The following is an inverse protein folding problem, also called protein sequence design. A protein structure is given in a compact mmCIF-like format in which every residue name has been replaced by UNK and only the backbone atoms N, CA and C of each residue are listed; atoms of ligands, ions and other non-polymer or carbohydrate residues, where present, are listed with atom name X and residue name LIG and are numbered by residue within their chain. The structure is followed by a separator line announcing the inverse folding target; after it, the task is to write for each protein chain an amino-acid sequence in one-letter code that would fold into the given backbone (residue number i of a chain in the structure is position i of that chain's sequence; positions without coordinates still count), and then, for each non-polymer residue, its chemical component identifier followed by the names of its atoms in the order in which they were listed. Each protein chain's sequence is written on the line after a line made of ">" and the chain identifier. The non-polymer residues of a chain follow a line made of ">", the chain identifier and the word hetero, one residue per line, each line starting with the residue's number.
data_IF_524249849740
#
_entry.id   IF_524249849740
#
_cell.length_a   1.000
_cell.length_b   1.000
_cell.length_c   1.000
_cell.angle_alpha   90.00
_cell.angle_beta   90.00
_cell.angle_gamma   90.00
#
_symmetry.space_group_name_H-M   'P 1'
#
loop_
_entity.id
_entity.type
_entity.pdbx_description
1 polymer ?
#
# COMPACT_ATOMS: atom_id res chain seq x y z
N UNK A 1 27.98 23.83 4.04
CA UNK A 1 27.09 24.04 4.28
C UNK A 1 26.61 22.43 4.86
N UNK A 2 26.76 22.09 6.24
CA UNK A 2 26.98 20.44 6.59
C UNK A 2 26.03 19.46 6.55
N UNK A 3 26.48 18.38 5.74
CA UNK A 3 25.56 17.43 5.32
C UNK A 3 25.30 16.49 6.77
N UNK A 4 25.31 16.83 7.81
CA UNK A 4 25.56 15.81 9.22
C UNK A 4 24.24 16.51 10.29
N UNK A 5 23.19 17.12 9.40
CA UNK A 5 22.19 17.54 10.36
C UNK A 5 20.74 15.93 10.12
N UNK A 6 21.14 14.88 10.14
CA UNK A 6 20.46 13.68 9.68
C UNK A 6 20.58 12.85 11.00
N UNK A 7 21.28 13.16 12.47
CA UNK A 7 21.50 12.60 13.29
C UNK A 7 19.96 12.55 14.22
N UNK A 8 19.45 11.41 14.63
CA UNK A 8 18.86 10.83 15.89
C UNK A 8 17.35 11.27 15.66
N UNK A 9 16.83 11.14 15.06
CA UNK A 9 15.23 11.08 15.31
C UNK A 9 15.47 9.24 15.67
N UNK A 10 15.71 8.66 16.72
CA UNK A 10 15.69 7.50 16.86
C UNK A 10 13.78 7.36 17.19
N UNK A 11 13.34 6.97 15.48
CA UNK A 11 11.73 6.50 15.48
C UNK A 11 11.61 5.45 16.14
N UNK A 12 10.69 6.34 17.29
CA UNK A 12 10.31 4.92 18.44
C UNK A 12 9.32 4.47 17.21
N UNK A 13 9.54 3.27 16.85
CA UNK A 13 8.60 2.17 15.81
C UNK A 13 7.67 1.57 16.84
N UNK A 14 6.04 2.66 16.42
CA UNK A 14 5.37 2.21 17.15
C UNK A 14 5.40 0.49 17.14
N UNK A 15 5.24 -0.03 18.53
CA UNK A 15 4.99 -1.55 18.33
C UNK A 15 3.82 -2.10 18.24
N UNK A 16 3.42 -3.19 17.41
CA UNK A 16 2.31 -3.53 17.48
C UNK A 16 1.56 -4.48 18.36
N UNK A 17 0.50 -4.11 19.47
CA UNK A 17 -0.06 -4.93 20.35
C UNK A 17 -0.53 -5.97 19.75
N UNK A 18 -0.95 -7.25 20.26
CA UNK A 18 -2.00 -7.94 20.10
C UNK A 18 -3.91 -7.28 19.13
N UNK A 19 -3.58 -6.12 20.15
CA UNK A 19 -5.06 -5.78 19.64
C UNK A 19 -5.12 -5.10 18.51
N UNK A 20 -4.27 -4.25 18.16
CA UNK A 20 -3.66 -3.65 16.91
C UNK A 20 -3.82 -4.97 15.48
N UNK A 21 -2.76 -6.00 15.98
CA UNK A 21 -3.15 -6.84 14.62
C UNK A 21 -4.62 -7.49 14.49
N UNK A 22 -5.27 -8.00 15.55
CA UNK A 22 -6.40 -8.36 15.68
C UNK A 22 -7.82 -7.31 15.17
N UNK A 23 -7.19 -5.97 15.30
CA UNK A 23 -8.32 -5.06 14.69
C UNK A 23 -7.77 -4.74 13.23
N UNK A 24 -6.29 -4.92 12.73
CA UNK A 24 -6.52 -5.19 11.17
C UNK A 24 -7.05 -6.15 10.13
N UNK A 25 -6.75 -7.11 11.41
CA UNK A 25 -7.83 -8.50 10.79
C UNK A 25 -8.85 -8.13 10.30
N UNK A 26 -10.09 -7.85 11.79
CA UNK A 26 -11.18 -7.51 11.33
C UNK A 26 -11.33 -6.43 10.31
N UNK A 27 -10.67 -5.57 10.19
CA UNK A 27 -11.00 -4.38 9.19
C UNK A 27 -10.83 -5.17 7.76
N UNK A 28 -9.64 -5.59 7.88
CA UNK A 28 -9.56 -6.77 6.66
C UNK A 28 -10.77 -7.28 6.25
N UNK A 29 -11.00 -8.50 7.09
CA UNK A 29 -12.54 -9.13 7.09
C UNK A 29 -13.28 -8.29 6.44
N UNK A 30 -13.67 -7.14 6.96
CA UNK A 30 -15.14 -5.83 7.19
C UNK A 30 -15.27 -5.55 5.74
N UNK A 31 -14.07 -5.20 5.22
CA UNK A 31 -13.75 -4.66 3.76
C UNK A 31 -14.12 -5.47 2.47
N UNK A 32 -13.13 -6.61 3.27
CA UNK A 32 -13.65 -7.96 2.26
C UNK A 32 -14.83 -8.41 2.14
N UNK A 33 -15.95 -8.33 3.44
CA UNK A 33 -17.13 -8.89 3.24
C UNK A 33 -18.05 -7.51 2.31
N UNK A 34 -17.71 -6.52 2.52
CA UNK A 34 -18.68 -5.13 1.81
C UNK A 34 -17.79 -4.87 0.49
N UNK A 35 -16.58 -5.24 -0.12
CA UNK A 35 -16.07 -4.61 -1.10
C UNK A 35 -16.90 -4.81 -2.04
N UNK A 36 -17.91 -6.35 -2.30
CA UNK A 36 -18.73 -6.03 -3.55
C UNK A 36 -19.69 -5.31 -3.92
N UNK A 37 -20.24 -4.05 -2.39
CA UNK A 37 -21.47 -3.54 -2.49
C UNK A 37 -20.51 -1.93 -2.49
N UNK A 38 -19.58 -1.95 -1.84
CA UNK A 38 -19.22 -0.43 -1.43
C UNK A 38 -17.98 -0.20 -2.81
N UNK A 39 -17.32 -1.20 -3.42
CA UNK A 39 -16.62 -0.22 -4.34
C UNK A 39 -16.59 -1.09 -5.47
N UNK A 40 -17.62 -1.81 -5.71
CA UNK A 40 -17.82 -2.85 -7.05
C UNK A 40 -17.41 -3.91 -7.27
N UNK A 41 -16.26 -4.82 -6.49
CA UNK A 41 -15.45 -5.52 -7.18
C UNK A 41 -16.60 -7.06 -7.31
N UNK A 42 -16.19 -7.33 -8.24
CA UNK A 42 -16.80 -8.18 -9.28
C UNK A 42 -16.77 -9.49 -8.26
N UNK A 43 -18.09 -10.00 -8.70
CA UNK A 43 -18.15 -11.26 -7.71
C UNK A 43 -18.05 -13.10 -8.16
N UNK A 44 -16.63 -12.70 -8.82
CA UNK A 44 -15.82 -13.74 -8.90
C UNK A 44 -15.00 -14.32 -8.39
N UNK A 45 -14.51 -15.33 -8.19
CA UNK A 45 -13.26 -16.22 -7.40
C UNK A 45 -12.19 -15.33 -7.81
N UNK A 46 -11.93 -15.49 -8.99
CA UNK A 46 -10.32 -14.80 -8.64
C UNK A 46 -10.06 -13.21 -8.07
N UNK A 47 -11.80 -12.59 -8.49
CA UNK A 47 -11.15 -10.89 -7.88
C UNK A 47 -11.37 -10.83 -6.54
N UNK A 48 -12.37 -11.88 -6.13
CA UNK A 48 -12.35 -12.07 -4.34
C UNK A 48 -11.17 -12.41 -3.77
N UNK A 49 -10.51 -13.42 -4.72
CA UNK A 49 -8.96 -14.28 -3.90
C UNK A 49 -8.05 -12.87 -4.14
N UNK A 50 -7.78 -12.15 -5.16
CA UNK A 50 -7.19 -11.06 -5.40
C UNK A 50 -7.13 -10.08 -4.11
N UNK A 51 -8.49 -9.79 -3.93
CA UNK A 51 -9.21 -8.92 -2.79
C UNK A 51 -8.59 -9.85 -1.59
N UNK A 52 -8.90 -10.83 -1.53
CA UNK A 52 -8.44 -11.30 -0.05
C UNK A 52 -6.78 -11.12 0.15
N UNK A 53 -6.32 -11.75 -1.03
CA UNK A 53 -4.83 -11.49 -0.46
C UNK A 53 -4.43 -10.20 -0.33
N UNK A 54 -4.78 -9.42 -1.02
CA UNK A 54 -4.23 -7.55 -0.53
C UNK A 54 -4.49 -7.79 1.04
N UNK A 55 -5.86 -7.74 0.99
CA UNK A 55 -6.40 -7.46 2.66
C UNK A 55 -5.76 -8.29 3.64
N UNK A 56 -5.47 -9.40 3.25
CA UNK A 56 -4.51 -10.20 4.26
C UNK A 56 -3.07 -9.68 4.36
N UNK A 57 -2.41 -8.87 3.82
CA UNK A 57 -1.31 -8.05 3.58
C UNK A 57 -1.56 -6.86 5.03
N UNK A 58 -2.85 -6.18 5.24
CA UNK A 58 -2.92 -5.69 6.72
C UNK A 58 -2.12 -6.31 7.94
N UNK A 59 -2.80 -7.57 8.41
CA UNK A 59 -2.54 -7.90 9.50
C UNK A 59 -1.22 -8.47 9.55
N UNK A 60 -0.49 -8.86 8.44
CA UNK A 60 0.64 -9.48 7.77
C UNK A 60 1.81 -8.20 7.96
N UNK A 61 1.88 -6.82 7.28
CA UNK A 61 2.29 -5.61 7.66
C UNK A 61 2.44 -5.09 9.20
N UNK A 62 1.07 -5.77 10.22
CA UNK A 62 1.44 -5.32 10.66
C UNK A 62 2.44 -5.91 12.18
N UNK A 63 2.41 -7.12 11.57
CA UNK A 63 3.50 -8.13 12.42
C UNK A 63 4.94 -7.96 11.86
N UNK A 64 5.00 -7.96 10.03
CA UNK A 64 5.98 -7.67 9.62
C UNK A 64 6.26 -7.01 8.42
N UNK A 65 6.40 -5.33 8.75
CA UNK A 65 6.12 -4.52 8.05
C UNK A 65 6.34 -4.56 6.79
N UNK A 66 7.92 -4.94 6.42
CA UNK A 66 8.46 -4.95 4.93
C UNK A 66 8.05 -6.48 4.08
N UNK A 67 7.87 -7.00 4.99
CA UNK A 67 7.01 -8.74 4.20
C UNK A 67 5.57 -8.09 3.44
N UNK A 68 4.84 -7.65 4.94
CA UNK A 68 3.50 -7.37 4.12
C UNK A 68 3.16 -6.31 2.97
N UNK A 69 4.40 -5.13 2.89
CA UNK A 69 4.73 -4.42 2.03
C UNK A 69 4.81 -4.27 0.63
N UNK A 70 5.73 -5.40 0.84
CA UNK A 70 6.19 -6.80 -0.61
C UNK A 70 4.75 -7.29 -0.87
N UNK A 71 4.42 -8.40 -0.60
CA UNK A 71 3.16 -8.81 -0.86
C UNK A 71 2.45 -8.10 -1.07
N UNK A 72 1.84 -6.88 -0.63
CA UNK A 72 1.03 -6.17 -1.19
C UNK A 72 1.30 -5.75 -2.70
N UNK A 73 2.28 -5.38 -2.71
CA UNK A 73 2.88 -4.60 -4.14
C UNK A 73 2.93 -6.14 -5.17
N UNK A 74 3.60 -7.09 -4.57
CA UNK A 74 3.27 -8.43 -5.25
C UNK A 74 1.87 -8.54 -6.10
N UNK A 75 1.18 -8.09 -4.80
CA UNK A 75 -0.27 -9.01 -5.69
C UNK A 75 -0.84 -7.18 -6.50
N UNK A 76 -0.90 -5.93 -6.12
CA UNK A 76 -1.07 -5.02 -6.82
C UNK A 76 -0.40 -4.87 -8.03
N UNK A 77 0.89 -5.64 -8.63
CA UNK A 77 1.51 -5.48 -9.90
C UNK A 77 0.87 -7.03 -10.46
N UNK A 78 0.24 -8.11 -9.29
CA UNK A 78 -0.33 -8.92 -10.90
C UNK A 78 -2.02 -8.66 -10.61
N UNK A 79 -2.51 -7.65 -9.98
CA UNK A 79 -3.55 -7.39 -10.86
C UNK A 79 -3.55 -6.67 -11.92
N UNK A 80 -2.24 -5.39 -11.98
CA UNK A 80 -2.37 -4.30 -12.58
C UNK A 80 -2.03 -5.14 -14.20
N UNK A 81 -1.37 -6.00 -13.55
CA UNK A 81 -0.95 -6.75 -15.74
C UNK A 81 -2.06 -8.06 -16.12
N UNK A 82 -3.37 -7.89 -15.11
CA UNK A 82 -4.21 -9.03 -15.43
C UNK A 82 -5.35 -8.55 -16.47
N UNK A 83 -5.76 -9.24 -17.80
CA UNK A 83 -6.02 -8.77 -18.47
C UNK A 83 -7.80 -8.80 -17.95
N UNK A 84 -8.23 -9.53 -16.78
CA UNK A 84 -9.30 -9.27 -16.22
C UNK A 84 -9.60 -8.56 -15.04
N UNK A 85 -10.65 -7.92 -14.94
CA UNK A 85 -11.06 -6.78 -13.79
C UNK A 85 -11.33 -7.58 -12.84
N UNK A 86 -9.54 -7.62 -11.83
CA UNK A 86 -9.77 -7.73 -10.48
C UNK A 86 -10.35 -7.17 -9.30
N UNK A 87 -10.68 -6.02 -9.51
CA UNK A 87 -11.35 -4.64 -8.35
C UNK A 87 -10.31 -3.70 -8.49
N UNK A 88 -10.33 -2.32 -8.04
CA UNK A 88 -9.45 -1.72 -7.57
C UNK A 88 -8.24 -1.35 -5.84
N UNK A 89 -8.98 -2.66 -5.51
CA UNK A 89 -8.71 -2.96 -4.17
C UNK A 89 -7.08 -3.19 -4.10
N UNK A 90 -6.72 -4.15 -4.96
CA UNK A 90 -5.34 -4.66 -4.65
C UNK A 90 -4.40 -3.42 -5.11
N UNK A 91 -4.87 -2.28 -5.83
CA UNK A 91 -3.59 -0.96 -6.45
C UNK A 91 -4.44 -0.26 -5.48
N UNK A 92 -5.06 0.10 -4.75
CA UNK A 92 -5.13 1.01 -3.53
C UNK A 92 -4.12 0.59 -2.51
N UNK A 93 -4.49 -0.74 -1.75
CA UNK A 93 -4.04 -1.43 -0.59
C UNK A 93 -2.78 -0.53 -0.52
N UNK A 94 -1.88 -1.13 -1.19
CA UNK A 94 0.25 -0.43 -1.18
C UNK A 94 0.13 1.20 -0.54
N UNK A 95 -0.61 2.26 -1.12
CA UNK A 95 -0.67 3.44 -0.47
C UNK A 95 -1.23 3.32 0.73
N UNK A 96 -2.54 2.91 1.30
CA UNK A 96 -3.07 2.31 2.70
C UNK A 96 -2.01 2.01 3.97
N UNK A 97 -0.99 1.09 3.46
CA UNK A 97 0.10 0.41 4.26
C UNK A 97 1.23 1.50 4.00
N UNK A 98 1.63 2.17 3.24
CA UNK A 98 2.18 3.25 2.79
C UNK A 98 1.87 4.40 4.03
N UNK A 99 0.82 5.01 4.32
CA UNK A 99 0.12 5.82 5.22
C UNK A 99 0.07 5.35 6.91
N UNK A 100 -0.17 4.00 6.79
CA UNK A 100 -0.23 3.27 8.13
C UNK A 100 1.31 3.26 8.67
N UNK A 101 2.13 2.69 7.10
CA UNK A 101 3.41 2.41 8.14
C UNK A 101 4.36 3.73 8.30
N UNK A 102 4.01 5.28 7.74
CA UNK A 102 4.22 6.15 8.14
C UNK A 102 3.59 7.02 9.21
N UNK A 103 2.56 6.39 9.56
CA UNK A 103 1.70 6.65 11.15
C UNK A 103 2.47 6.13 12.42
N UNK A 104 3.17 5.04 12.27
CA UNK A 104 3.72 3.86 13.07
C UNK A 104 5.15 4.75 13.00
N UNK A 105 5.45 5.42 12.46
CA UNK A 105 7.11 6.02 12.41
C UNK A 105 8.50 4.83 11.51
N UNK A 106 7.80 4.46 11.13
CA UNK A 106 8.89 3.63 9.94
C UNK A 106 9.59 4.93 9.34
N UNK A 107 11.29 4.12 9.22
CA UNK A 107 11.80 5.19 8.79
C UNK A 107 11.26 5.61 7.00
N UNK A 108 11.23 6.95 6.53
CA UNK A 108 10.80 7.43 6.40
C UNK A 108 11.60 7.05 4.68
N UNK A 109 12.64 7.09 4.22
CA UNK A 109 13.69 6.21 3.75
C UNK A 109 12.43 5.28 2.85
N UNK A 110 12.85 3.67 3.69
CA UNK A 110 11.99 2.42 3.23
C UNK A 110 10.90 3.09 2.61
N UNK A 111 9.25 4.12 3.55
CA UNK A 111 7.93 3.97 2.98
C UNK A 111 8.32 4.98 1.64
N UNK A 112 9.36 5.75 1.27
CA UNK A 112 9.10 6.77 -0.14
C UNK A 112 9.47 5.76 -1.08
N UNK A 113 10.63 4.58 -0.71
CA UNK A 113 10.63 3.13 -1.94
C UNK A 113 9.52 2.58 -2.30
N UNK A 114 8.59 2.82 -1.47
CA UNK A 114 7.64 1.56 -1.13
C UNK A 114 6.44 2.28 -1.97
N UNK A 115 6.87 3.69 -1.99
CA UNK A 115 5.18 5.14 -2.48
C UNK A 115 5.84 4.87 -3.98
N UNK A 116 7.18 4.96 -4.34
CA UNK A 116 7.65 4.44 -5.57
C UNK A 116 7.36 3.65 -6.03
N UNK A 117 7.88 2.28 -5.96
CA UNK A 117 7.74 1.02 -6.39
C UNK A 117 5.92 1.33 -6.89
N UNK A 118 5.17 1.58 -5.78
CA UNK A 118 3.72 1.54 -6.08
C UNK A 118 3.13 2.05 -7.06
N UNK A 119 3.84 3.49 -7.11
CA UNK A 119 3.66 4.64 -8.57
C UNK A 119 4.18 3.49 -9.68
N UNK A 120 5.64 2.91 -9.90
CA UNK A 120 5.88 2.30 -11.07
C UNK A 120 4.49 1.07 -11.64
N UNK A 121 4.36 0.38 -10.70
CA UNK A 121 3.25 -1.00 -10.51
C UNK A 121 1.74 0.33 -11.59
N UNK A 122 1.43 1.01 -10.73
CA UNK A 122 0.10 1.89 -11.55
C UNK A 122 0.64 2.11 -12.96
N UNK A 123 1.80 2.94 -13.02
CA UNK A 123 2.40 3.16 -14.57
C UNK A 123 2.31 2.33 -15.35
N UNK A 124 2.87 0.77 -14.88
CA UNK A 124 2.59 -0.13 -16.09
C UNK A 124 1.50 -0.65 -16.44
N UNK A 125 0.17 0.27 -15.69
CA UNK A 125 -0.81 -0.34 -16.15
C UNK A 125 -1.78 0.84 -17.07
N UNK A 126 -1.33 1.71 -16.77
CA UNK A 126 -1.69 2.82 -16.76
C UNK A 126 -1.83 3.26 -18.41
N UNK A 127 -2.69 3.89 -18.89
CA UNK A 127 -3.08 4.59 -20.46
C UNK A 127 -1.74 5.90 -20.13
N UNK A 128 -1.34 6.17 -21.61
CA UNK A 128 -0.44 7.04 -21.30
C UNK A 128 -0.85 8.81 -21.28
N UNK A 129 -2.12 8.86 -21.50
CA UNK A 129 -2.85 10.17 -20.80
C UNK A 129 -2.94 10.50 -19.44
N UNK A 130 -2.91 8.97 -17.82
CA UNK A 130 -2.84 9.37 -16.85
C UNK A 130 -1.33 9.46 -16.28
N UNK A 131 -0.65 8.98 -17.09
CA UNK A 131 1.20 9.56 -17.15
C UNK A 131 1.43 10.67 -16.10
N UNK A 132 0.97 11.48 -16.74
CA UNK A 132 1.29 13.08 -16.86
C UNK A 132 1.06 13.55 -15.17
N UNK A 133 -0.30 12.98 -14.43
CA UNK A 133 -0.78 12.94 -13.40
C UNK A 133 -0.29 12.16 -12.18
N UNK A 134 -0.04 11.13 -12.48
CA UNK A 134 0.60 10.27 -11.73
C UNK A 134 2.19 10.54 -11.19
N UNK A 135 2.89 11.37 -12.87
CA UNK A 135 3.96 11.33 -12.49
C UNK A 135 4.53 12.64 -10.99
N UNK A 136 3.56 14.14 -11.21
CA UNK A 136 3.20 14.97 -10.69
C UNK A 136 3.13 14.95 -9.45
N UNK A 137 1.84 13.63 -8.96
CA UNK A 137 1.81 13.54 -8.04
C UNK A 137 2.79 12.92 -7.23
N UNK A 138 3.53 12.52 -7.66
CA UNK A 138 4.62 10.91 -7.22
C UNK A 138 5.86 12.00 -7.06
N UNK A 139 6.28 12.75 -7.72
CA UNK A 139 7.53 13.18 -7.88
C UNK A 139 7.38 14.88 -6.92
N UNK A 140 6.02 15.27 -7.42
CA UNK A 140 5.95 16.43 -6.76
C UNK A 140 5.72 16.68 -5.54
N UNK A 141 4.70 15.72 -4.99
CA UNK A 141 5.21 16.01 -2.89
C UNK A 141 6.06 15.51 -2.78
N UNK A 142 6.81 14.58 -2.60
CA UNK A 142 7.81 14.65 -1.62
C UNK A 142 8.94 15.62 -1.85
N UNK A 143 9.16 16.45 -3.33
CA UNK A 143 9.68 17.67 -3.69
C UNK A 143 9.38 19.07 -2.91
N UNK A 144 8.19 19.28 -2.03
CA UNK A 144 7.39 19.71 -1.88
C UNK A 144 7.59 20.29 0.43
N UNK A 145 8.33 18.57 0.43
CA UNK A 145 8.43 18.53 2.13
C UNK A 145 9.27 18.10 2.63
N UNK A 146 10.55 18.38 1.13
CA UNK A 146 11.59 18.37 1.46
C UNK A 146 12.35 20.11 1.68
#
# INVERSE_FOLDING_TARGET
>A
MSFLAFDSQISVTWRPTRRTHLLHTGVAVLLLSTSPVTIGVPLTPSALLVTAMSLACLPLASRLPAAGAAASLAVAWFAANSPYDLGGIALLLPWGLCIMLLGRGLRRDMIYVLAFATTLVHLSAASTWYLGLIQTATFGVPCVVI
#
